data_IF_430694141194
#
_entry.id   IF_430694141194
#
_cell.length_a   1.000
_cell.length_b   1.000
_cell.length_c   1.000
_cell.angle_alpha   90.00
_cell.angle_beta   90.00
_cell.angle_gamma   90.00
#
_symmetry.space_group_name_H-M   'P 1'
#
loop_
_entity.id
_entity.type
_entity.pdbx_description
1 polymer ?
#
# COMPACT_ATOMS: atom_id res chain seq x y z
N UNK A 1 -2.16 -14.91 -35.98
CA UNK A 1 -2.09 -13.81 -37.00
C UNK A 1 -3.77 -14.23 -37.28
N UNK A 2 -4.58 -13.03 -37.12
CA UNK A 2 -5.86 -12.76 -37.73
C UNK A 2 -5.89 -12.47 -38.79
N UNK A 3 -6.37 -12.94 -39.95
CA UNK A 3 -6.35 -13.10 -41.26
C UNK A 3 -7.87 -11.82 -41.57
N UNK A 4 -8.34 -11.31 -43.06
CA UNK A 4 -9.53 -11.11 -43.68
C UNK A 4 -10.38 -11.64 -43.06
N UNK A 5 -10.82 -13.19 -43.13
CA UNK A 5 -11.89 -14.17 -42.78
C UNK A 5 -11.90 -14.02 -40.98
N UNK A 6 -10.69 -14.02 -40.62
CA UNK A 6 -11.12 -13.89 -39.14
C UNK A 6 -11.68 -12.93 -38.26
N UNK A 7 -11.23 -11.71 -39.04
CA UNK A 7 -11.99 -10.45 -38.65
C UNK A 7 -13.33 -10.26 -39.25
N UNK A 8 -13.93 -10.68 -40.44
CA UNK A 8 -15.44 -10.76 -40.91
C UNK A 8 -16.30 -11.75 -39.88
N UNK A 9 -15.48 -12.74 -39.51
CA UNK A 9 -16.47 -13.73 -38.59
C UNK A 9 -16.48 -13.32 -37.08
N UNK A 10 -16.25 -12.07 -37.00
CA UNK A 10 -15.77 -11.09 -35.23
C UNK A 10 -17.56 -10.22 -35.38
N UNK A 11 -18.25 -10.64 -34.45
CA UNK A 11 -19.41 -10.03 -33.81
C UNK A 11 -18.86 -8.60 -33.72
N UNK A 12 -19.46 -7.92 -34.03
CA UNK A 12 -19.65 -6.32 -33.94
C UNK A 12 -19.64 -5.51 -32.39
N UNK A 13 -20.23 -6.18 -31.90
CA UNK A 13 -21.04 -6.35 -30.04
C UNK A 13 -19.75 -6.62 -29.33
N UNK A 14 -19.03 -7.72 -30.21
CA UNK A 14 -18.40 -8.69 -29.51
C UNK A 14 -17.15 -7.57 -28.31
N UNK A 15 -16.95 -8.17 -27.37
CA UNK A 15 -15.89 -7.11 -26.11
C UNK A 15 -14.59 -8.49 -26.07
N UNK A 16 -13.76 -8.03 -25.62
CA UNK A 16 -12.74 -8.96 -24.50
C UNK A 16 -12.92 -9.21 -23.70
N UNK A 17 -13.73 -10.44 -23.11
CA UNK A 17 -13.79 -11.07 -21.69
C UNK A 17 -12.66 -10.63 -20.43
N UNK A 18 -11.21 -10.54 -21.19
CA UNK A 18 -10.27 -10.33 -19.87
C UNK A 18 -10.19 -9.03 -19.82
N UNK A 19 -9.41 -8.58 -18.66
CA UNK A 19 -8.86 -6.96 -18.44
C UNK A 19 -7.84 -7.49 -18.88
N UNK A 20 -7.08 -6.26 -19.10
CA UNK A 20 -5.86 -5.86 -19.36
C UNK A 20 -4.99 -5.91 -18.15
N UNK A 21 -4.01 -6.19 -18.08
CA UNK A 21 -3.49 -6.58 -16.39
C UNK A 21 -2.69 -5.45 -16.16
N UNK A 22 -3.66 -4.69 -15.17
CA UNK A 22 -2.98 -2.94 -14.77
C UNK A 22 -1.71 -3.11 -14.19
N UNK A 23 -1.12 -2.26 -14.42
CA UNK A 23 0.40 -1.45 -13.53
C UNK A 23 0.42 -2.98 -12.74
N UNK A 24 1.89 -3.04 -12.90
CA UNK A 24 3.24 -4.29 -12.71
C UNK A 24 3.33 -3.10 -11.46
N UNK A 25 3.90 -1.57 -11.77
CA UNK A 25 4.83 -1.40 -10.96
C UNK A 25 3.37 -0.61 -9.46
N UNK A 26 3.22 -0.83 -8.54
CA UNK A 26 2.51 -0.25 -7.80
C UNK A 26 3.50 0.68 -6.30
N UNK A 27 3.70 1.79 -7.05
CA UNK A 27 4.78 2.91 -6.30
C UNK A 27 3.85 3.39 -5.30
N UNK A 28 4.28 2.83 -4.20
CA UNK A 28 4.17 3.49 -3.02
C UNK A 28 4.24 4.78 -2.33
N UNK A 29 5.48 5.16 -3.28
CA UNK A 29 6.47 5.98 -3.02
C UNK A 29 6.79 6.92 -4.15
N UNK A 30 6.47 7.24 -4.60
CA UNK A 30 6.66 8.10 -6.05
C UNK A 30 7.79 9.13 -5.52
N UNK A 31 8.96 8.64 -6.07
CA UNK A 31 10.16 9.49 -6.13
C UNK A 31 11.12 9.16 -7.84
N UNK A 32 11.80 10.07 -8.39
CA UNK A 32 12.35 10.45 -9.13
C UNK A 32 13.61 9.76 -8.84
N UNK A 33 14.68 9.93 -7.95
CA UNK A 33 15.44 9.04 -7.47
C UNK A 33 15.35 7.42 -7.05
N UNK A 34 15.95 6.67 -7.35
CA UNK A 34 15.88 5.30 -6.87
C UNK A 34 16.33 4.99 -5.40
N UNK A 35 17.47 5.72 -4.98
CA UNK A 35 17.99 5.78 -3.30
C UNK A 35 17.05 6.53 -2.59
N UNK A 36 16.31 7.63 -2.68
CA UNK A 36 15.14 8.09 -1.97
C UNK A 36 13.67 7.36 -1.84
N UNK A 37 13.73 6.90 -3.04
CA UNK A 37 12.85 5.79 -3.26
C UNK A 37 13.01 4.85 -2.11
N UNK A 38 14.09 4.06 -2.12
CA UNK A 38 14.33 2.82 -1.33
C UNK A 38 14.57 3.33 0.17
N UNK A 39 14.98 4.46 0.19
CA UNK A 39 15.01 4.99 2.11
C UNK A 39 13.52 5.32 2.78
N UNK A 40 13.27 6.00 1.56
CA UNK A 40 11.62 6.43 2.51
C UNK A 40 11.03 5.11 2.32
N UNK A 41 10.74 4.12 1.82
CA UNK A 41 10.50 2.58 1.68
C UNK A 41 11.19 2.11 3.14
N UNK A 42 12.24 2.23 3.78
CA UNK A 42 12.82 1.65 4.42
C UNK A 42 12.31 2.65 6.28
N UNK A 43 12.04 3.97 5.48
CA UNK A 43 11.30 4.44 7.26
C UNK A 43 10.09 4.20 7.22
N UNK A 44 9.73 3.87 6.36
CA UNK A 44 7.95 3.53 5.92
C UNK A 44 7.35 2.16 6.81
N UNK A 45 8.77 1.60 6.43
CA UNK A 45 8.92 0.21 6.99
C UNK A 45 9.29 -0.13 8.68
N UNK A 46 10.17 0.52 8.81
CA UNK A 46 10.49 0.94 10.73
C UNK A 46 9.17 1.92 10.94
N UNK A 47 8.38 2.90 10.42
CA UNK A 47 7.27 3.02 10.97
C UNK A 47 6.18 2.07 11.64
N UNK A 48 5.81 1.44 10.26
CA UNK A 48 4.92 0.18 10.64
C UNK A 48 5.28 -0.80 11.61
N UNK A 49 6.65 -1.35 11.68
CA UNK A 49 7.03 -2.16 12.52
C UNK A 49 6.97 -1.58 14.35
N UNK A 50 7.34 -0.16 14.10
CA UNK A 50 6.71 0.43 15.82
C UNK A 50 5.63 0.64 15.55
N UNK A 51 4.71 1.20 15.09
CA UNK A 51 3.40 0.72 15.29
C UNK A 51 2.55 -0.64 15.47
N UNK A 52 2.94 -1.26 14.76
CA UNK A 52 2.47 -2.79 15.68
C UNK A 52 3.29 -3.24 16.58
N UNK A 53 4.65 -3.29 17.45
CA UNK A 53 4.61 -3.36 18.83
C UNK A 53 4.01 -2.86 19.50
N UNK A 54 3.85 -1.28 19.35
CA UNK A 54 3.44 -0.42 20.45
C UNK A 54 1.46 -1.09 20.06
N UNK A 55 1.14 -0.98 18.85
CA UNK A 55 -0.65 -1.62 18.66
C UNK A 55 -0.81 -2.72 19.77
N UNK A 56 -0.18 -3.92 19.75
CA UNK A 56 0.52 -5.38 20.44
C UNK A 56 0.86 -5.03 21.91
N UNK A 57 1.47 -4.30 22.10
CA UNK A 57 1.54 -3.97 23.88
C UNK A 57 -0.10 -3.13 23.69
N UNK A 58 -0.42 -2.12 23.49
CA UNK A 58 -1.56 -1.14 23.78
C UNK A 58 -3.23 -2.47 23.99
N UNK A 59 -3.08 -3.25 23.46
CA UNK A 59 -3.95 -4.59 22.83
C UNK A 59 -3.83 -5.46 24.17
N UNK A 60 -2.59 -5.72 25.07
CA UNK A 60 -2.55 -6.20 25.69
C UNK A 60 -2.69 -5.82 27.36
N UNK A 61 -2.86 -4.68 27.18
CA UNK A 61 -3.06 -3.53 28.46
C UNK A 61 -1.93 -2.95 29.16
N UNK A 62 -0.61 -3.60 28.19
CA UNK A 62 0.63 -2.47 28.72
C UNK A 62 0.63 -1.20 28.53
N UNK A 63 1.51 -0.09 28.88
CA UNK A 63 2.20 0.91 28.38
C UNK A 63 2.31 1.05 27.11
N UNK A 64 2.03 1.87 26.29
CA UNK A 64 2.46 1.57 24.89
C UNK A 64 2.60 3.07 24.08
N UNK A 65 3.94 3.16 23.80
CA UNK A 65 4.20 4.60 23.10
C UNK A 65 3.81 4.30 21.21
N UNK A 66 3.26 4.94 20.79
CA UNK A 66 2.86 4.63 19.45
C UNK A 66 4.38 6.26 18.72
N UNK A 67 4.33 5.52 17.49
CA UNK A 67 5.34 6.19 16.62
C UNK A 67 4.99 8.04 16.11
N UNK A 68 5.17 8.76 16.14
CA UNK A 68 5.04 10.34 15.46
C UNK A 68 4.39 9.98 14.35
N UNK A 69 2.76 10.34 14.26
CA UNK A 69 2.30 10.69 12.76
C UNK A 69 1.25 9.31 13.07
N UNK A 70 0.58 8.99 14.53
CA UNK A 70 -0.17 7.96 14.59
C UNK A 70 -1.34 8.55 14.83
N UNK A 71 -2.08 9.30 14.13
CA UNK A 71 -2.97 10.51 14.64
C UNK A 71 -4.45 9.32 15.21
N UNK A 72 -4.57 8.07 14.66
CA UNK A 72 -5.83 7.73 15.15
C UNK A 72 -6.25 7.08 16.18
N UNK A 73 -4.61 7.21 16.80
CA UNK A 73 -4.80 6.38 18.34
C UNK A 73 -5.02 7.50 19.39
N UNK A 74 -4.57 9.06 18.93
CA UNK A 74 -4.50 10.06 19.92
C UNK A 74 -5.98 10.13 21.02
N UNK A 75 -6.74 9.90 20.97
CA UNK A 75 -8.24 9.73 21.53
C UNK A 75 -8.40 8.29 22.03
N UNK A 76 -7.80 7.10 22.26
CA UNK A 76 -7.69 6.18 22.91
C UNK A 76 -7.08 6.24 24.27
N UNK A 77 -7.72 5.54 25.45
CA UNK A 77 -7.32 5.16 26.57
C UNK A 77 -5.55 4.82 26.81
N UNK A 78 -4.90 5.64 27.41
CA UNK A 78 -3.70 4.89 27.63
C UNK A 78 -2.80 4.64 26.88
N UNK A 79 -2.90 5.87 25.71
CA UNK A 79 -2.18 5.76 24.38
C UNK A 79 -0.82 7.08 24.86
N UNK A 80 0.23 6.76 24.77
CA UNK A 80 1.11 8.13 24.33
C UNK A 80 1.81 7.95 23.06
N UNK A 81 1.84 9.15 22.60
CA UNK A 81 2.29 9.39 21.02
C UNK A 81 3.81 10.05 21.43
N UNK A 82 4.66 9.52 20.49
CA UNK A 82 6.27 10.22 20.49
C UNK A 82 6.13 11.60 19.91
N UNK A 83 6.59 12.65 20.36
CA UNK A 83 6.48 14.13 19.68
C UNK A 83 7.91 14.05 18.51
#
# INVERSE_FOLDING_TARGET
MLGRAGVRRQDFRSCPNTWEPRRKLRPTIAARNRWARVEALQRNRAFQDAYRVALLQWLAGLPAVFPAGTYKMRGKPGVVIQE
#
